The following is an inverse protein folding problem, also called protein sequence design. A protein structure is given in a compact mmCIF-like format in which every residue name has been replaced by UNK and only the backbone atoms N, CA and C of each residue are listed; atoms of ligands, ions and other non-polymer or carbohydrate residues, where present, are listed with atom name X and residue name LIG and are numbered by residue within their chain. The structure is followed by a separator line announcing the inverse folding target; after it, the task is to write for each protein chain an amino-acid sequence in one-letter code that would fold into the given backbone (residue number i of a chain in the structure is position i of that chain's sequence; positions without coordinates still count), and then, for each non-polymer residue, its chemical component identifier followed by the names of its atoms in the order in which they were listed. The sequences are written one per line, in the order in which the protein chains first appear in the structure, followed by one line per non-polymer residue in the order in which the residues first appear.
data_IF_966648286385
#
_entry.id   IF_966648286385
#
_cell.length_a   1.000
_cell.length_b   1.000
_cell.length_c   1.000
_cell.angle_alpha   90.00
_cell.angle_beta   90.00
_cell.angle_gamma   90.00
#
_symmetry.space_group_name_H-M   'P 1'
#
loop_
_entity.id
_entity.type
_entity.pdbx_description
1 polymer ?
#
# COMPACT_ATOMS: atom_id res chain seq x y z
N UNK A 1 5.57 -10.93 6.22
CA UNK A 1 5.77 -9.77 6.34
C UNK A 1 7.22 -9.20 5.57
N UNK A 2 8.64 -9.32 6.43
CA UNK A 2 9.56 -8.49 5.54
C UNK A 2 9.93 -9.19 4.45
N UNK A 3 9.47 -10.16 4.05
CA UNK A 3 10.18 -10.96 2.46
C UNK A 3 9.55 -10.41 1.42
N UNK A 4 7.96 -9.83 1.69
CA UNK A 4 7.04 -9.86 0.80
C UNK A 4 7.66 -8.26 0.44
N UNK A 5 8.55 -7.53 1.43
CA UNK A 5 8.86 -5.97 0.28
C UNK A 5 7.59 -4.85 0.29
N UNK A 6 6.28 -5.31 0.88
CA UNK A 6 5.02 -4.50 0.79
C UNK A 6 5.00 -3.66 2.23
N UNK A 7 4.71 -2.43 2.34
CA UNK A 7 4.92 -1.59 2.57
C UNK A 7 3.70 -2.11 3.95
N UNK A 8 4.20 -2.08 5.20
CA UNK A 8 3.28 -2.05 6.29
C UNK A 8 2.89 -1.08 7.18
N UNK A 9 1.60 -0.80 8.00
CA UNK A 9 1.23 0.19 8.58
C UNK A 9 1.97 -0.24 10.18
N UNK A 10 2.73 0.88 10.67
CA UNK A 10 3.40 0.81 12.18
C UNK A 10 2.62 1.99 12.81
N UNK A 11 2.00 0.88 14.02
CA UNK A 11 0.57 1.25 14.81
C UNK A 11 1.65 1.72 16.37
N UNK A 12 1.68 2.40 17.08
CA UNK A 12 2.26 2.55 18.62
C UNK A 12 1.46 1.75 19.20
N UNK A 13 2.08 1.11 20.31
CA UNK A 13 1.33 0.78 21.79
C UNK A 13 0.06 1.39 21.91
N UNK A 14 -0.10 2.70 21.89
CA UNK A 14 -0.43 3.84 22.25
C UNK A 14 -2.22 3.73 21.36
N UNK A 15 -2.14 3.23 20.02
CA UNK A 15 -2.90 3.36 18.82
C UNK A 15 -2.77 4.21 17.79
N UNK A 16 -1.73 5.20 17.84
CA UNK A 16 -1.38 6.19 17.13
C UNK A 16 -0.64 5.22 15.75
N UNK A 17 -0.62 5.76 14.43
CA UNK A 17 -0.49 5.38 13.24
C UNK A 17 0.75 6.51 12.95
N UNK A 18 1.59 5.73 12.73
CA UNK A 18 3.12 6.72 12.88
C UNK A 18 3.36 6.47 11.09
N UNK A 19 3.04 6.09 10.36
CA UNK A 19 2.51 5.75 8.53
C UNK A 19 3.27 4.13 8.44
N UNK A 20 3.39 4.08 6.83
CA UNK A 20 3.52 3.07 6.49
C UNK A 20 5.31 3.20 5.80
N UNK A 21 5.74 1.66 6.80
CA UNK A 21 7.22 1.33 6.37
C UNK A 21 7.87 -0.07 5.55
N UNK A 22 8.96 -0.10 4.99
CA UNK A 22 9.02 -1.31 4.88
C UNK A 22 10.11 -1.73 5.74
N UNK A 23 10.23 -3.06 5.56
CA UNK A 23 10.84 -3.62 6.37
C UNK A 23 12.84 -3.60 5.47
N UNK A 24 13.91 -2.80 5.91
CA UNK A 24 14.99 -2.36 4.89
C UNK A 24 15.42 -4.34 5.77
N UNK A 25 16.02 -4.83 7.01
CA UNK A 25 16.66 -5.02 7.49
C UNK A 25 16.35 -5.93 8.78
N UNK A 26 16.58 -7.10 8.83
CA UNK A 26 16.16 -7.11 10.05
C UNK A 26 17.49 -8.56 10.85
N UNK A 27 17.91 -8.10 12.09
CA UNK A 27 19.36 -8.89 12.25
C UNK A 27 18.52 -9.57 13.77
N UNK A 28 18.85 -10.86 13.87
CA UNK A 28 18.26 -11.51 14.72
C UNK A 28 19.73 -12.36 15.73
N UNK A 29 19.79 -12.13 16.95
CA UNK A 29 21.09 -12.76 18.06
C UNK A 29 20.35 -13.58 19.16
N UNK A 30 20.68 -15.09 18.45
CA UNK A 30 19.84 -16.03 19.90
C UNK A 30 20.57 -16.82 20.83
N UNK A 31 20.45 -16.43 21.53
CA UNK A 31 21.29 -16.74 22.94
C UNK A 31 20.64 -17.84 23.73
N UNK A 32 21.37 -17.89 25.27
CA UNK A 32 20.70 -18.54 26.14
C UNK A 32 19.65 -20.43 25.33
N UNK A 33 20.60 -21.11 25.19
CA UNK A 33 19.72 -22.28 24.70
C UNK A 33 19.10 -23.08 25.87
N UNK A 34 17.94 -23.71 25.07
CA UNK A 34 17.62 -25.24 25.96
C UNK A 34 18.43 -26.17 25.25
N UNK A 35 18.10 -27.12 25.91
CA UNK A 35 18.77 -28.58 25.64
C UNK A 35 18.98 -29.01 24.54
N UNK A 36 17.06 -28.94 23.67
CA UNK A 36 16.88 -28.60 22.51
C UNK A 36 17.74 -28.09 21.30
N UNK A 37 18.33 -26.87 21.95
CA UNK A 37 18.84 -26.20 20.41
C UNK A 37 17.70 -24.73 20.34
N UNK A 38 16.65 -24.73 21.14
CA UNK A 38 15.43 -23.82 21.08
C UNK A 38 16.16 -22.50 21.66
N UNK A 39 16.44 -21.29 21.26
CA UNK A 39 16.92 -20.16 22.12
C UNK A 39 16.04 -19.70 23.10
N UNK A 40 16.16 -19.23 24.09
CA UNK A 40 15.00 -18.92 25.54
C UNK A 40 15.23 -17.51 25.14
N UNK A 41 16.22 -16.54 24.48
CA UNK A 41 16.63 -15.06 24.30
C UNK A 41 16.91 -15.01 22.91
N UNK A 42 16.18 -14.06 22.71
CA UNK A 42 16.13 -13.48 20.86
C UNK A 42 16.02 -11.80 20.67
N UNK A 43 17.58 -11.55 20.66
CA UNK A 43 17.95 -10.24 20.97
C UNK A 43 17.80 -9.59 19.54
N UNK A 44 17.19 -8.53 19.08
CA UNK A 44 16.49 -8.46 17.01
C UNK A 44 16.96 -6.83 17.02
N UNK A 45 17.08 -6.61 15.94
CA UNK A 45 17.60 -5.22 15.44
C UNK A 45 16.39 -5.16 14.38
N UNK A 46 15.57 -4.15 13.96
CA UNK A 46 14.51 -4.03 12.99
C UNK A 46 15.44 -2.78 12.74
N UNK A 47 15.72 -2.58 11.16
CA UNK A 47 15.87 -1.21 9.98
C UNK A 47 14.56 -1.00 9.49
N UNK A 48 13.98 0.09 9.81
CA UNK A 48 12.51 0.44 8.68
C UNK A 48 12.90 1.54 7.81
N UNK A 49 12.56 1.69 6.80
CA UNK A 49 12.64 2.53 5.97
C UNK A 49 11.07 3.06 6.02
N UNK A 50 10.73 4.38 6.23
CA UNK A 50 9.74 5.16 5.84
C UNK A 50 9.57 5.02 4.38
N UNK A 51 7.85 4.66 3.83
CA UNK A 51 7.89 4.62 2.94
C UNK A 51 6.80 6.00 2.47
N UNK A 52 7.41 7.50 2.54
CA UNK A 52 6.66 8.45 2.04
C UNK A 52 6.12 8.12 0.55
N UNK A 53 4.47 8.41 1.21
CA UNK A 53 3.51 8.38 -0.26
C UNK A 53 3.81 9.62 -0.68
N UNK A 54 4.82 9.86 -1.71
CA UNK A 54 5.03 11.15 -2.33
C UNK A 54 3.72 11.22 -2.85
N UNK A 55 3.53 12.67 -2.21
CA UNK A 55 2.47 13.25 -3.42
C UNK A 55 1.83 12.89 -4.83
N UNK A 56 3.27 12.38 -5.74
CA UNK A 56 3.23 12.03 -6.82
C UNK A 56 2.18 10.18 -6.94
N UNK A 57 2.24 9.60 -5.89
CA UNK A 57 1.21 8.71 -5.53
C UNK A 57 -0.15 8.72 -5.75
N UNK A 58 -0.12 9.68 -5.14
CA UNK A 58 -1.74 10.49 -4.46
C UNK A 58 -2.06 10.94 -5.83
N UNK A 59 -1.44 11.59 -6.42
CA UNK A 59 -1.73 12.21 -7.71
C UNK A 59 -1.92 11.79 -8.66
N UNK A 60 -0.97 10.39 -8.97
CA UNK A 60 -1.20 9.38 -10.17
C UNK A 60 -2.43 8.44 -10.05
N UNK A 61 -2.88 8.77 -8.38
CA UNK A 61 -4.55 7.42 -8.75
C UNK A 61 -5.12 8.64 -8.54
N UNK A 62 -5.28 9.74 -8.35
CA UNK A 62 -6.23 11.23 -8.09
C UNK A 62 -6.71 11.30 -10.21
N UNK A 63 -5.73 11.42 -10.93
CA UNK A 63 -5.25 11.39 -12.27
C UNK A 63 -6.14 10.27 -12.86
N UNK A 64 -5.79 9.16 -12.51
CA UNK A 64 -6.59 7.78 -13.06
C UNK A 64 -8.05 8.70 -12.61
N UNK A 65 -8.24 8.41 -11.60
CA UNK A 65 -9.63 8.32 -11.25
C UNK A 65 -10.76 9.37 -11.74
N UNK A 66 -9.96 10.74 -12.34
CA UNK A 66 -10.48 11.99 -12.70
C UNK A 66 -10.35 11.47 -14.47
N UNK A 67 -9.41 11.20 -15.12
CA UNK A 67 -9.63 10.22 -16.30
C UNK A 67 -11.09 9.36 -16.09
N UNK A 68 -10.61 8.40 -15.71
CA UNK A 68 -11.71 7.46 -15.78
C UNK A 68 -13.37 7.83 -15.61
N UNK A 69 -13.51 8.63 -15.04
CA UNK A 69 -15.00 9.74 -14.79
C UNK A 69 -15.20 10.57 -15.91
N UNK A 70 -14.47 11.13 -16.78
CA UNK A 70 -14.53 11.77 -17.75
C UNK A 70 -13.94 10.51 -18.76
N UNK A 71 -14.12 9.98 -19.09
CA UNK A 71 -14.03 8.89 -19.97
C UNK A 71 -15.59 7.95 -19.93
N UNK A 72 -15.92 7.72 -18.75
CA UNK A 72 -17.30 7.69 -18.29
C UNK A 72 -18.42 8.76 -18.96
N UNK A 73 -18.37 9.47 -18.11
CA UNK A 73 -19.10 10.81 -18.68
C UNK A 73 -19.15 11.03 -20.68
N UNK A 74 -17.95 10.88 -21.03
CA UNK A 74 -17.96 10.93 -22.80
C UNK A 74 -18.36 9.80 -23.00
N UNK A 75 -18.41 8.22 -23.06
CA UNK A 75 -19.46 7.22 -23.23
C UNK A 75 -20.25 6.99 -23.01
N UNK A 76 -20.98 7.97 -21.90
CA UNK A 76 -22.08 8.11 -21.70
C UNK A 76 -23.11 9.05 -22.61
N UNK A 77 -22.41 10.59 -23.19
CA UNK A 77 -22.97 10.92 -23.88
C UNK A 77 -22.53 10.74 -25.26
N UNK A 78 -21.89 9.87 -25.31
CA UNK A 78 -22.03 8.98 -26.88
C UNK A 78 -22.88 7.80 -26.77
N UNK A 79 -22.99 6.89 -25.88
CA UNK A 79 -24.73 6.52 -26.05
C UNK A 79 -26.09 6.72 -26.19
N UNK A 80 -25.46 8.40 -25.26
CA UNK A 80 -27.12 8.63 -25.48
C UNK A 80 -27.12 9.29 -26.96
N UNK A 81 -26.24 10.20 -27.38
CA UNK A 81 -26.58 11.03 -28.70
C UNK A 81 -26.38 9.45 -29.83
N UNK A 82 -25.92 8.39 -29.38
CA UNK A 82 -26.41 7.60 -30.37
C UNK A 82 -28.18 6.34 -30.61
N UNK A 83 -28.34 6.60 -29.18
CA UNK A 83 -29.74 6.67 -29.08
C UNK A 83 -30.86 7.53 -29.21
N UNK A 84 -30.24 8.70 -29.22
CA UNK A 84 -31.02 9.80 -29.63
C UNK A 84 -31.31 9.69 -31.43
N UNK A 85 -30.24 9.75 -32.09
CA UNK A 85 -29.94 9.48 -33.33
C UNK A 85 -30.74 8.44 -34.37
N UNK A 86 -31.15 7.24 -33.51
CA UNK A 86 -31.13 6.36 -33.66
C UNK A 86 -33.54 6.18 -33.55
N UNK A 87 -33.60 7.32 -32.42
CA UNK A 87 -35.09 7.80 -32.43
C UNK A 87 -35.59 8.50 -33.64
N UNK A 88 -34.67 9.08 -34.09
CA UNK A 88 -34.88 10.14 -34.74
C UNK A 88 -34.89 9.56 -36.44
N UNK A 89 -34.69 8.29 -36.44
CA UNK A 89 -34.82 7.74 -38.48
C UNK A 89 -36.23 6.88 -38.53
#
# INVERSE_FOLDING_TARGET
MADEGRAWPLIEGTGNILGMYIVDKVSTTHTEFFSDGAARKIDFTLSLKRVDESLAAMFGDLNKQASELLDSAGNLTDKLQGMLGGLTA
#
